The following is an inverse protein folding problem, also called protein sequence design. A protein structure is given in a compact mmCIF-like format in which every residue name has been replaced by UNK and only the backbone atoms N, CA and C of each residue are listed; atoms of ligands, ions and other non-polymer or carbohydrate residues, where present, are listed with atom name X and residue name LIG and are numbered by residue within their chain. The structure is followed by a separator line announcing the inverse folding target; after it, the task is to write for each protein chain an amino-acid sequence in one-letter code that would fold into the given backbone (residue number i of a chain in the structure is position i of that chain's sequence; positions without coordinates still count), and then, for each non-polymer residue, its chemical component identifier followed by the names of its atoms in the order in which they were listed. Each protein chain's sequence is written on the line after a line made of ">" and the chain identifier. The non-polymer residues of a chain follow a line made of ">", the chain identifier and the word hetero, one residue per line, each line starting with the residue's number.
data_IF_951416413292
#
_entry.id   IF_951416413292
#
_cell.length_a   1.000
_cell.length_b   1.000
_cell.length_c   1.000
_cell.angle_alpha   90.00
_cell.angle_beta   90.00
_cell.angle_gamma   90.00
#
_symmetry.space_group_name_H-M   'P 1'
#
loop_
_entity.id
_entity.type
_entity.pdbx_description
1 polymer ?
#
# COMPACT_ATOMS: atom_id res chain seq x y z
N UNK A 1 -11.69 40.91 28.41
CA UNK A 1 -10.97 39.44 27.96
C UNK A 1 -11.85 39.61 26.53
N UNK A 2 -11.38 40.44 25.14
CA UNK A 2 -12.05 40.08 23.65
C UNK A 2 -11.32 38.52 23.81
N UNK A 3 -12.34 37.33 23.29
CA UNK A 3 -12.14 36.04 22.91
C UNK A 3 -12.13 36.76 21.54
N UNK A 4 -10.94 36.30 21.47
CA UNK A 4 -9.89 36.18 19.79
C UNK A 4 -10.83 35.15 18.92
N UNK A 5 -11.49 35.57 18.09
CA UNK A 5 -11.91 34.76 16.79
C UNK A 5 -10.76 33.58 16.70
N UNK A 6 -10.82 32.50 16.92
CA UNK A 6 -9.30 32.04 16.21
C UNK A 6 -9.86 31.79 14.81
N UNK A 7 -9.38 32.72 13.59
CA UNK A 7 -8.98 32.57 12.38
C UNK A 7 -8.62 30.77 11.99
N UNK A 8 -9.50 30.21 11.58
CA UNK A 8 -8.82 28.68 10.95
C UNK A 8 -7.69 29.36 9.64
N UNK A 9 -6.65 28.91 10.10
CA UNK A 9 -5.37 28.74 9.32
C UNK A 9 -5.65 28.74 7.51
N UNK A 10 -5.33 29.57 6.75
CA UNK A 10 -5.43 29.28 5.50
C UNK A 10 -4.96 27.95 4.49
N UNK A 11 -3.73 27.36 4.87
CA UNK A 11 -3.32 26.55 5.48
C UNK A 11 -4.31 25.34 5.40
N UNK A 12 -4.99 25.50 6.44
CA UNK A 12 -5.86 24.46 6.71
C UNK A 12 -7.09 24.21 6.18
N UNK A 13 -7.29 25.31 5.36
CA UNK A 13 -8.99 25.41 4.85
C UNK A 13 -8.22 24.53 3.35
N UNK A 14 -7.50 25.07 2.42
CA UNK A 14 -6.41 24.32 1.56
C UNK A 14 -6.33 23.16 1.45
N UNK A 15 -6.07 22.42 2.57
CA UNK A 15 -5.76 21.10 2.77
C UNK A 15 -6.79 20.12 2.84
N UNK A 16 -7.63 20.89 3.84
CA UNK A 16 -9.22 20.13 3.40
C UNK A 16 -10.00 20.04 2.07
N UNK A 17 -9.63 21.07 1.51
CA UNK A 17 -10.17 21.54 0.35
C UNK A 17 -9.54 20.14 -0.59
N UNK A 18 -8.05 19.24 -0.43
CA UNK A 18 -7.46 18.59 -1.15
C UNK A 18 -8.02 17.04 -0.69
N UNK A 19 -8.15 17.41 0.97
CA UNK A 19 -9.04 15.89 1.22
C UNK A 19 -10.49 15.74 0.84
N UNK A 20 -10.75 16.46 0.42
CA UNK A 20 -12.82 16.53 -0.20
C UNK A 20 -12.20 16.15 -1.53
N UNK A 21 -11.06 16.54 -2.29
CA UNK A 21 -10.42 15.91 -3.97
C UNK A 21 -9.67 14.74 -3.43
N UNK A 22 -9.20 14.07 -2.65
CA UNK A 22 -8.38 12.76 -2.42
C UNK A 22 -9.58 12.00 -2.56
N UNK A 23 -10.96 12.67 -2.03
CA UNK A 23 -12.18 10.97 -1.57
C UNK A 23 -12.93 11.37 -2.70
N UNK A 24 -12.67 12.10 -3.83
CA UNK A 24 -13.65 11.83 -5.03
C UNK A 24 -13.65 11.91 -6.06
N UNK A 25 -11.98 12.12 -6.52
CA UNK A 25 -11.35 12.16 -7.93
C UNK A 25 -11.24 10.88 -8.75
N UNK A 26 -11.85 10.52 -9.66
CA UNK A 26 -12.07 9.26 -10.13
C UNK A 26 -10.62 8.62 -10.68
N UNK A 27 -9.87 9.44 -10.91
CA UNK A 27 -8.48 8.69 -11.48
C UNK A 27 -7.43 8.59 -10.33
N UNK A 28 -6.19 7.91 -10.27
CA UNK A 28 -5.57 7.72 -9.32
C UNK A 28 -4.11 7.96 -8.92
N UNK A 29 -4.09 9.01 -10.35
CA UNK A 29 -3.24 9.82 -10.21
C UNK A 29 -2.93 10.98 -10.17
N UNK A 30 -4.18 11.73 -10.27
CA UNK A 30 -4.88 12.44 -9.81
C UNK A 30 -4.85 12.83 -8.02
N UNK A 31 -5.79 11.82 -7.06
CA UNK A 31 -5.26 11.16 -6.01
C UNK A 31 -3.90 10.94 -5.71
N UNK A 32 -2.63 10.79 -6.28
CA UNK A 32 -1.67 10.66 -5.84
C UNK A 32 -0.91 12.15 -5.99
N UNK A 33 -1.26 12.65 -7.03
CA UNK A 33 -0.52 14.03 -6.53
C UNK A 33 -1.08 15.05 -5.20
N UNK A 34 -2.58 14.89 -5.08
CA UNK A 34 -2.73 15.56 -3.98
C UNK A 34 -2.55 15.19 -2.79
N UNK A 35 -2.86 13.41 -2.56
CA UNK A 35 -1.85 13.17 -1.22
C UNK A 35 -0.77 13.87 -0.84
N UNK A 36 0.47 13.48 -2.44
CA UNK A 36 1.44 13.83 -1.97
C UNK A 36 1.52 15.43 -1.25
N UNK A 37 0.82 16.36 -1.85
CA UNK A 37 0.82 17.89 -1.57
C UNK A 37 0.27 17.68 -0.10
N UNK A 38 -0.53 17.16 0.55
CA UNK A 38 -1.49 16.75 1.59
C UNK A 38 -0.11 16.61 2.63
N UNK A 39 0.50 15.61 2.28
CA UNK A 39 1.74 14.69 3.12
C UNK A 39 2.87 15.79 3.24
N UNK A 40 2.95 16.72 2.47
CA UNK A 40 4.70 17.54 2.44
C UNK A 40 4.12 18.46 3.61
N UNK A 41 2.71 18.90 3.61
CA UNK A 41 2.70 20.25 4.44
C UNK A 41 1.13 20.24 5.69
N UNK A 42 1.20 18.71 5.80
CA UNK A 42 0.04 18.44 7.21
C UNK A 42 0.43 18.74 8.10
N UNK A 43 2.11 18.54 8.58
CA UNK A 43 2.44 18.85 9.55
C UNK A 43 2.77 20.08 10.40
N UNK A 44 2.63 21.06 9.27
CA UNK A 44 2.66 22.35 10.01
C UNK A 44 1.65 22.85 10.54
N UNK A 45 0.88 22.70 10.70
CA UNK A 45 -0.49 22.33 11.45
C UNK A 45 -0.95 21.82 12.79
N UNK A 46 0.08 21.24 13.32
CA UNK A 46 0.62 20.37 14.02
C UNK A 46 0.05 21.61 14.99
N UNK A 47 -0.32 21.33 15.86
CA UNK A 47 -1.16 21.98 17.56
C UNK A 47 -1.86 22.85 17.23
N UNK A 48 -2.43 23.06 15.46
CA UNK A 48 -3.32 24.06 15.41
C UNK A 48 -4.86 23.05 15.84
N UNK A 49 -5.58 24.33 16.20
CA UNK A 49 -7.11 23.44 16.39
C UNK A 49 -7.67 23.02 14.91
N UNK A 50 -7.71 22.74 13.86
CA UNK A 50 -7.69 21.94 12.85
C UNK A 50 -7.20 20.89 12.43
N UNK A 51 -5.82 20.71 13.16
CA UNK A 51 -5.29 19.25 12.58
C UNK A 51 -5.96 18.04 13.06
N UNK A 52 -6.86 17.47 14.23
CA UNK A 52 -7.16 16.41 14.18
C UNK A 52 -8.36 16.30 13.61
N UNK A 53 -8.91 17.35 13.08
CA UNK A 53 -10.47 16.90 11.94
C UNK A 53 -9.41 16.67 10.67
N UNK A 54 -8.24 17.40 10.24
CA UNK A 54 -8.06 16.80 8.93
C UNK A 54 -7.35 15.32 8.60
N UNK A 55 -6.36 14.91 10.23
CA UNK A 55 -6.43 13.72 10.22
C UNK A 55 -7.16 12.64 10.31
N UNK A 56 -8.79 13.15 10.83
CA UNK A 56 -9.84 12.24 11.09
C UNK A 56 -10.36 12.15 9.76
N UNK A 57 -10.39 13.27 9.09
CA UNK A 57 -10.98 12.90 7.28
C UNK A 57 -9.94 11.83 6.70
N UNK A 58 -8.37 12.24 6.95
CA UNK A 58 -7.58 11.59 6.05
C UNK A 58 -7.98 10.03 6.80
N UNK A 59 -7.62 9.59 7.42
CA UNK A 59 -8.13 8.19 7.91
C UNK A 59 -9.58 7.88 7.71
N UNK A 60 -10.34 8.26 7.61
CA UNK A 60 -11.61 7.76 6.74
C UNK A 60 -11.24 7.70 5.72
N UNK A 61 -11.04 8.52 4.73
CA UNK A 61 -10.57 8.32 3.35
C UNK A 61 -9.79 7.20 2.70
N UNK A 62 -8.46 7.10 3.89
CA UNK A 62 -7.75 5.88 4.13
C UNK A 62 -7.99 4.61 4.01
N UNK A 63 -9.08 4.53 5.36
CA UNK A 63 -9.85 3.27 5.09
C UNK A 63 -10.83 3.16 3.84
N UNK A 64 -11.50 3.80 3.41
CA UNK A 64 -12.21 3.69 2.84
C UNK A 64 -11.43 3.29 0.79
N UNK A 65 -10.11 4.23 0.75
CA UNK A 65 -9.67 3.70 -0.90
C UNK A 65 -8.32 2.49 -0.25
N UNK A 66 -8.16 2.06 0.20
CA UNK A 66 -7.33 0.84 0.88
C UNK A 66 -8.41 -0.19 0.65
N UNK A 67 -9.31 -0.42 0.89
CA UNK A 67 -10.40 -1.31 0.58
C UNK A 67 -11.31 -1.61 -0.97
N UNK A 68 -11.61 -0.10 -1.52
CA UNK A 68 -12.36 0.19 -3.03
C UNK A 68 -10.60 -0.25 -3.57
N UNK A 69 -10.00 0.37 -3.72
CA UNK A 69 -8.44 0.15 -4.58
C UNK A 69 -7.96 -1.48 -4.53
N UNK A 70 -7.60 -1.97 -5.70
CA UNK A 70 -6.76 -3.37 -5.13
C UNK A 70 -5.00 -3.07 -5.47
N UNK A 71 -4.76 -4.09 -4.81
CA UNK A 71 -2.80 -3.85 -4.73
C UNK A 71 -2.43 -3.97 -5.85
N UNK A 72 -1.31 -3.19 -6.12
CA UNK A 72 -0.61 -3.41 -7.77
C UNK A 72 0.57 -3.92 -7.69
N UNK A 73 1.21 -4.57 -8.42
CA UNK A 73 2.69 -4.59 -8.45
C UNK A 73 3.58 -4.30 -9.61
N UNK A 74 2.72 -3.14 -10.59
CA UNK A 74 4.00 -2.55 -11.43
C UNK A 74 4.15 -1.55 -10.44
N UNK A 75 5.66 -0.86 -10.30
CA UNK A 75 5.61 0.33 -9.91
C UNK A 75 5.73 1.14 -10.44
N UNK A 76 5.22 1.63 -11.78
CA UNK A 76 5.10 2.65 -12.65
C UNK A 76 3.44 3.12 -12.24
N UNK A 77 3.09 2.18 -11.61
CA UNK A 77 1.36 2.15 -11.61
C UNK A 77 0.79 3.12 -10.34
N UNK A 78 -0.01 4.05 -10.64
CA UNK A 78 -0.44 5.25 -9.61
C UNK A 78 -1.40 4.70 -8.43
N UNK A 79 -2.11 3.67 -8.67
CA UNK A 79 -2.70 3.02 -7.85
C UNK A 79 -1.60 2.77 -6.69
N UNK A 80 -0.35 1.51 -7.19
CA UNK A 80 0.12 1.56 -6.05
C UNK A 80 1.25 2.69 -5.32
N UNK A 81 1.31 3.25 -5.90
CA UNK A 81 2.20 4.80 -5.44
C UNK A 81 1.67 5.41 -4.36
N UNK A 82 0.35 5.71 -4.88
CA UNK A 82 -1.20 6.20 -4.01
C UNK A 82 -1.32 5.30 -2.96
N UNK A 83 -1.42 3.76 -2.50
CA UNK A 83 -1.29 3.10 -1.59
C UNK A 83 -0.01 2.94 -1.10
N UNK A 84 1.15 3.36 -0.97
CA UNK A 84 2.19 3.30 -0.36
C UNK A 84 2.17 4.27 0.13
N UNK A 85 2.04 5.36 0.01
CA UNK A 85 1.91 7.05 -0.14
C UNK A 85 1.11 7.30 1.58
N UNK A 86 -0.28 6.52 1.24
CA UNK A 86 -1.25 6.50 2.36
C UNK A 86 -1.03 5.66 3.66
N UNK A 87 -0.35 4.51 3.69
CA UNK A 87 0.89 3.74 3.97
C UNK A 87 1.73 4.53 4.86
N UNK A 88 2.59 5.27 3.62
CA UNK A 88 3.57 6.41 4.69
C UNK A 88 3.28 7.19 5.69
N UNK A 89 2.27 7.58 5.27
CA UNK A 89 1.59 8.74 6.00
C UNK A 89 0.75 7.94 7.19
N UNK A 90 0.14 7.21 7.00
CA UNK A 90 -0.19 6.51 8.36
C UNK A 90 0.73 5.82 9.06
N UNK A 91 1.76 5.11 8.91
CA UNK A 91 2.99 5.11 9.57
C UNK A 91 3.23 6.23 10.53
N UNK A 92 3.90 7.30 9.42
CA UNK A 92 3.96 8.49 10.14
C UNK A 92 2.82 9.11 11.59
N UNK A 93 1.59 8.71 11.41
CA UNK A 93 0.56 9.08 12.30
C UNK A 93 -0.09 7.74 12.98
N UNK A 94 0.77 7.01 13.37
CA UNK A 94 0.77 5.88 13.87
C UNK A 94 0.40 5.34 16.21
N UNK A 95 1.19 6.89 16.06
CA UNK A 95 1.25 6.96 17.67
C UNK A 95 -0.29 8.23 17.83
N UNK A 96 -1.09 8.86 16.88
CA UNK A 96 -1.16 10.04 16.52
C UNK A 96 -2.96 9.37 17.45
N UNK A 97 -3.93 10.16 18.61
CA UNK A 97 -4.59 9.90 19.44
C UNK A 97 -6.23 10.01 18.49
N UNK A 98 -6.19 10.44 17.54
CA UNK A 98 -6.96 10.45 16.53
C UNK A 98 -7.31 9.08 15.79
N UNK A 99 -5.69 8.95 15.19
CA UNK A 99 -5.83 7.35 14.43
C UNK A 99 -6.14 5.86 15.96
N UNK A 100 -5.66 6.83 17.30
CA UNK A 100 -6.00 5.49 18.09
C UNK A 100 -7.44 5.04 17.74
N UNK A 101 -8.53 6.39 17.62
CA UNK A 101 -9.94 6.39 17.94
C UNK A 101 -10.25 5.39 16.20
N UNK A 102 -9.63 5.41 15.50
CA UNK A 102 -10.08 4.06 14.03
C UNK A 102 -9.45 2.73 14.36
N UNK A 103 -8.35 2.62 15.74
CA UNK A 103 -7.73 1.76 15.71
C UNK A 103 -8.16 0.52 15.62
N UNK A 104 -9.65 0.02 15.93
CA UNK A 104 -9.67 -1.59 15.92
C UNK A 104 -10.07 -1.95 14.33
N UNK A 105 -10.67 -1.40 13.35
CA UNK A 105 -11.34 -0.74 12.35
C UNK A 105 -9.89 -1.01 10.98
N UNK A 106 -8.97 0.48 11.29
CA UNK A 106 -7.78 0.22 10.57
C UNK A 106 -6.68 -0.94 10.61
N UNK A 107 -7.11 -1.71 11.96
CA UNK A 107 -5.91 -3.00 11.97
C UNK A 107 -6.60 -4.03 11.19
N UNK A 108 -7.93 -4.07 11.42
CA UNK A 108 -8.49 -5.21 10.51
C UNK A 108 -8.55 -5.41 8.74
N UNK A 109 -8.31 -3.66 8.64
CA UNK A 109 -8.36 -3.78 7.43
C UNK A 109 -6.49 -4.14 7.32
N UNK A 110 -6.00 -4.08 7.95
CA UNK A 110 -4.05 -3.93 7.42
C UNK A 110 -3.46 -5.36 7.70
N UNK A 111 -4.41 -5.66 8.68
CA UNK A 111 -3.91 -7.51 8.65
C UNK A 111 -4.36 -8.35 7.36
N UNK A 112 -5.76 -7.58 7.25
CA UNK A 112 -6.10 -8.36 5.89
C UNK A 112 -4.96 -7.89 4.73
N UNK A 113 -4.46 -6.95 4.44
CA UNK A 113 -4.10 -6.56 3.59
C UNK A 113 -2.08 -6.91 3.58
N UNK A 114 -1.78 -6.92 4.46
CA UNK A 114 -0.34 -7.69 4.73
C UNK A 114 0.23 -8.77 4.04
N UNK A 115 -1.25 -9.60 3.24
CA UNK A 115 -0.86 -10.85 2.31
C UNK A 115 -1.17 -10.71 1.08
N UNK A 116 -1.97 -9.55 0.84
CA UNK A 116 -2.53 -8.73 -0.60
C UNK A 116 -1.83 -7.83 -1.42
N UNK A 117 -0.87 -6.97 -0.72
CA UNK A 117 -0.22 -6.05 -0.96
C UNK A 117 1.30 -6.57 -1.43
N UNK A 118 2.11 -5.69 -2.10
CA UNK A 118 3.84 -6.49 -2.58
C UNK A 118 4.71 -5.81 -1.21
N UNK A 119 5.52 -6.46 -1.80
CA UNK A 119 6.33 -6.27 -0.23
C UNK A 119 6.96 -4.86 0.71
N UNK A 120 7.29 -3.95 -0.32
CA UNK A 120 7.26 -2.35 0.13
C UNK A 120 6.34 -2.10 1.42
N UNK A 121 4.37 -2.34 0.74
CA UNK A 121 3.68 -2.05 1.52
C UNK A 121 2.91 -2.83 2.44
N UNK A 122 3.27 -3.69 2.25
CA UNK A 122 3.04 -5.25 3.20
C UNK A 122 4.21 -4.53 4.43
N UNK A 123 5.23 -4.23 4.33
CA UNK A 123 6.61 -4.04 5.57
C UNK A 123 6.26 -2.65 6.36
N UNK A 124 5.52 -1.70 5.10
CA UNK A 124 4.64 -0.45 6.08
C UNK A 124 3.34 -0.74 7.03
N UNK A 125 2.80 -1.80 6.46
CA UNK A 125 1.66 -2.04 7.33
C UNK A 125 2.16 -3.28 8.40
N UNK A 126 3.47 -3.86 8.80
CA UNK A 126 3.84 -4.96 10.08
C UNK A 126 4.38 -3.58 10.67
N UNK A 127 5.02 -2.41 10.48
CA UNK A 127 5.40 -1.62 10.70
C UNK A 127 4.44 -0.53 11.87
N UNK A 128 3.50 -0.41 10.95
CA UNK A 128 1.81 0.28 11.35
C UNK A 128 1.76 -0.72 12.88
N UNK A 129 0.96 -1.88 12.18
CA UNK A 129 0.87 -2.53 13.51
C UNK A 129 1.36 -3.10 14.51
N UNK A 130 2.80 -2.87 14.40
CA UNK A 130 4.02 -3.28 15.31
C UNK A 130 3.79 -1.70 16.32
N UNK A 131 3.64 -0.95 15.46
CA UNK A 131 3.44 0.53 16.82
C UNK A 131 2.40 0.65 17.45
N UNK A 132 1.05 0.13 16.66
CA UNK A 132 -0.41 0.01 17.49
C UNK A 132 -0.08 -0.75 18.65
N UNK A 133 0.71 -1.97 18.39
CA UNK A 133 0.72 -2.79 19.53
C UNK A 133 1.47 -2.23 20.35
N UNK A 134 2.39 -1.84 20.16
CA UNK A 134 3.49 -1.21 21.75
C UNK A 134 2.69 -0.36 22.23
N UNK A 135 2.31 0.61 21.75
CA UNK A 135 0.98 2.34 21.62
C UNK A 135 -0.20 2.04 22.47
N UNK A 136 -1.21 0.96 22.00
CA UNK A 136 -2.34 0.61 22.30
C UNK A 136 -2.46 -0.32 23.27
N UNK A 137 -1.99 -1.50 23.14
CA UNK A 137 -1.63 -2.96 24.09
C UNK A 137 -2.94 -3.45 23.62
N UNK A 138 -3.79 -3.51 22.80
CA UNK A 138 -4.96 -4.36 22.06
C UNK A 138 -5.08 -5.71 22.98
N UNK A 139 -6.31 -5.76 22.85
CA UNK A 139 -6.65 -7.57 23.57
C UNK A 139 -6.08 -8.66 22.49
N UNK A 140 -5.76 -9.70 22.70
CA UNK A 140 -5.50 -10.33 21.58
C UNK A 140 -6.94 -10.63 21.12
N UNK A 141 -6.77 -10.16 19.37
CA UNK A 141 -7.44 -10.20 18.44
C UNK A 141 -7.61 -11.51 17.85
N UNK A 142 -8.64 -11.88 17.79
CA UNK A 142 -9.19 -13.46 16.94
C UNK A 142 -8.21 -13.29 15.61
N UNK A 143 -8.90 -12.12 14.78
CA UNK A 143 -8.15 -11.59 13.31
C UNK A 143 -5.90 -12.39 13.27
N UNK A 144 -5.71 -12.36 14.93
CA UNK A 144 -4.25 -12.65 14.79
C UNK A 144 -4.00 -14.08 14.78
N UNK A 145 -5.23 -15.21 14.94
CA UNK A 145 -5.23 -16.47 14.64
C UNK A 145 -5.02 -16.55 12.99
N UNK A 146 -6.06 -15.94 12.29
CA UNK A 146 -5.76 -16.08 11.20
C UNK A 146 -4.57 -15.48 10.42
N UNK A 147 -3.77 -14.73 10.83
CA UNK A 147 -2.58 -14.20 10.52
C UNK A 147 -1.27 -15.23 10.50
N UNK A 148 -1.50 -15.66 11.75
CA UNK A 148 -0.63 -16.23 12.21
C UNK A 148 -0.30 -17.68 11.26
N UNK A 149 -1.75 -18.42 10.69
CA UNK A 149 -1.68 -19.40 9.85
C UNK A 149 -1.31 -18.70 8.73
N UNK A 150 -1.94 -17.84 8.38
CA UNK A 150 -1.35 -17.42 6.88
C UNK A 150 0.15 -17.30 6.90
N UNK A 151 0.82 -16.97 7.82
CA UNK A 151 2.95 -16.75 8.15
C UNK A 151 2.91 -18.08 8.06
N UNK A 152 2.45 -19.03 9.37
CA UNK A 152 3.24 -20.02 9.00
C UNK A 152 2.68 -20.77 7.26
N UNK A 153 2.41 -20.71 6.61
CA UNK A 153 1.46 -21.10 4.96
C UNK A 153 3.15 -20.56 4.28
N UNK A 154 3.15 -19.10 4.49
CA UNK A 154 3.86 -18.48 3.39
C UNK A 154 5.43 -19.00 4.06
N UNK A 155 5.51 -18.95 5.27
CA UNK A 155 7.19 -19.68 5.22
C UNK A 155 7.12 -21.04 5.04
N UNK A 156 6.25 -21.89 4.95
CA UNK A 156 6.56 -23.47 4.48
C UNK A 156 6.28 -23.29 2.93
N UNK A 157 5.53 -22.29 2.20
CA UNK A 157 5.65 -22.42 1.19
C UNK A 157 7.09 -21.48 0.46
N UNK A 158 7.59 -20.72 1.00
CA UNK A 158 8.88 -20.28 0.64
C UNK A 158 10.33 -21.13 0.95
N UNK A 159 9.60 -22.01 2.08
CA UNK A 159 11.08 -23.36 2.38
C UNK A 159 10.76 -24.19 0.60
N UNK A 160 9.39 -24.77 0.63
CA UNK A 160 9.75 -25.60 -0.45
C UNK A 160 10.12 -25.03 -2.09
N UNK A 161 9.66 -24.08 -2.11
CA UNK A 161 10.30 -23.01 -3.63
C UNK A 161 11.60 -22.55 -3.23
N UNK A 162 12.34 -22.63 -2.53
CA UNK A 162 13.81 -22.88 -1.90
C UNK A 162 14.40 -23.90 -2.21
N UNK A 163 13.62 -25.03 -1.57
CA UNK A 163 14.90 -26.53 -1.55
C UNK A 163 14.37 -27.08 -2.97
N UNK A 164 13.34 -26.78 -3.83
CA UNK A 164 13.25 -26.97 -5.41
C UNK A 164 14.37 -26.02 -6.35
N UNK A 165 14.84 -25.18 -5.85
CA UNK A 165 15.70 -24.40 -6.64
C UNK A 165 14.83 -22.97 -7.33
N UNK A 166 13.46 -23.71 -7.55
CA UNK A 166 12.70 -22.54 -8.03
C UNK A 166 12.95 -21.11 -8.03
N UNK A 167 12.82 -20.52 -6.82
CA UNK A 167 13.23 -19.18 -6.82
C UNK A 167 14.21 -18.46 -6.89
N UNK A 168 15.10 -19.37 -7.42
CA UNK A 168 16.78 -18.37 -7.91
C UNK A 168 17.00 -19.01 -9.52
N UNK A 169 15.73 -19.36 -10.00
CA UNK A 169 16.15 -19.24 -11.70
C UNK A 169 15.27 -17.98 -12.04
N UNK A 170 15.79 -17.47 -13.17
CA UNK A 170 15.62 -16.56 -13.49
C UNK A 170 15.04 -17.03 -15.15
N UNK A 171 13.64 -16.65 -14.85
CA UNK A 171 12.72 -16.80 -15.98
C UNK A 171 12.31 -15.73 -16.94
N UNK A 172 13.16 -15.69 -18.10
CA UNK A 172 12.71 -14.66 -19.01
C UNK A 172 11.33 -14.43 -19.21
N UNK A 173 10.92 -13.56 -18.57
CA UNK A 173 9.18 -13.28 -18.90
C UNK A 173 8.55 -13.38 -20.80
N UNK A 174 8.20 -14.36 -21.32
CA UNK A 174 7.40 -13.50 -22.30
C UNK A 174 6.43 -14.62 -22.00
N UNK A 175 5.61 -13.56 -22.62
CA UNK A 175 3.72 -13.62 -22.56
C UNK A 175 2.94 -13.61 -23.95
N UNK A 176 2.65 -14.59 -24.13
CA UNK A 176 1.38 -14.49 -24.91
C UNK A 176 0.37 -14.09 -25.27
N UNK A 177 -0.47 -13.44 -24.05
CA UNK A 177 -1.17 -12.80 -23.31
C UNK A 177 -1.49 -11.42 -24.09
N UNK A 178 -2.79 -10.92 -23.98
CA UNK A 178 -3.17 -9.53 -24.57
C UNK A 178 -3.13 -8.63 -23.87
N UNK A 179 -3.27 -8.39 -22.47
CA UNK A 179 -3.27 -7.28 -21.70
C UNK A 179 -1.69 -7.50 -20.48
N UNK A 180 -1.62 -6.10 -19.98
CA UNK A 180 -0.58 -6.08 -19.13
C UNK A 180 -0.95 -6.49 -17.82
N UNK A 181 -2.34 -6.62 -17.58
CA UNK A 181 -2.70 -7.28 -16.21
C UNK A 181 -2.67 -8.85 -16.35
N UNK A 182 -3.22 -9.59 -17.27
CA UNK A 182 -2.81 -10.99 -17.23
C UNK A 182 -1.57 -11.39 -17.51
N UNK A 183 -0.69 -10.42 -18.15
CA UNK A 183 0.89 -10.61 -17.59
C UNK A 183 1.47 -10.62 -16.47
N UNK A 184 0.99 -9.11 -15.76
CA UNK A 184 1.06 -9.21 -14.30
C UNK A 184 0.77 -10.38 -13.30
N UNK A 185 -0.14 -11.02 -13.62
CA UNK A 185 -0.82 -12.63 -13.00
C UNK A 185 -0.01 -13.68 -13.30
N UNK A 186 0.43 -13.94 -14.62
CA UNK A 186 1.00 -15.11 -14.70
C UNK A 186 2.47 -14.53 -13.93
N UNK A 187 3.21 -13.53 -14.14
CA UNK A 187 4.43 -13.08 -13.80
C UNK A 187 4.28 -13.40 -12.03
N UNK A 188 3.84 -12.75 -11.21
CA UNK A 188 3.40 -12.86 -10.27
C UNK A 188 3.70 -14.32 -9.66
N UNK A 189 3.49 -15.31 -10.41
CA UNK A 189 3.27 -16.84 -9.65
C UNK A 189 4.73 -17.90 -10.11
N UNK A 190 5.96 -16.94 -10.26
CA UNK A 190 6.93 -17.30 -10.89
C UNK A 190 7.74 -16.17 -10.32
N UNK A 191 7.34 -15.13 -10.26
CA UNK A 191 8.18 -14.03 -9.59
C UNK A 191 8.79 -13.82 -7.91
N UNK A 192 9.97 -14.12 -8.18
CA UNK A 192 10.63 -14.19 -6.37
C UNK A 192 11.79 -12.87 -6.61
N UNK A 193 11.51 -12.31 -7.32
CA UNK A 193 12.42 -11.21 -7.40
C UNK A 193 11.91 -9.57 -8.13
N UNK A 194 12.14 -8.74 -7.95
CA UNK A 194 11.88 -7.48 -8.88
C UNK A 194 12.31 -8.47 -10.50
N UNK A 195 11.33 -8.15 -11.63
CA UNK A 195 11.60 -8.83 -12.95
C UNK A 195 11.16 -7.52 -13.41
N UNK A 196 11.77 -7.09 -14.67
CA UNK A 196 11.15 -5.63 -15.60
C UNK A 196 10.88 -7.12 -16.66
N UNK A 197 8.98 -6.44 -16.83
CA UNK A 197 8.30 -6.88 -17.93
C UNK A 197 8.68 -6.45 -19.20
N UNK A 198 8.86 -7.05 -20.57
CA UNK A 198 8.48 -6.59 -21.59
C UNK A 198 7.59 -6.78 -22.52
N UNK A 199 7.42 -5.66 -22.87
CA UNK A 199 5.89 -6.60 -23.66
C UNK A 199 6.17 -6.33 -25.26
N UNK A 200 5.76 -6.82 -26.20
CA UNK A 200 6.31 -7.27 -27.53
C UNK A 200 4.72 -7.12 -28.20
N UNK A 201 4.52 -6.18 -28.82
CA UNK A 201 3.35 -6.26 -29.32
C UNK A 201 3.18 -6.95 -30.27
N UNK A 202 2.26 -7.91 -30.69
CA UNK A 202 2.29 -8.74 -31.66
C UNK A 202 2.52 -8.70 -33.19
N UNK A 203 3.96 -8.62 -33.73
CA UNK A 203 4.64 -8.67 -34.92
C UNK A 203 4.46 -10.10 -35.23
N UNK A 204 3.68 -10.55 -36.51
CA UNK A 204 3.37 -11.72 -37.42
C UNK A 204 4.95 -12.21 -37.49
N UNK A 205 5.33 -13.56 -37.42
CA UNK A 205 5.96 -14.86 -37.53
C UNK A 205 7.27 -14.55 -36.72
N UNK A 206 7.88 -16.12 -36.11
CA UNK A 206 8.83 -16.35 -36.84
C UNK A 206 10.25 -15.98 -35.62
N UNK A 207 10.14 -16.81 -34.57
CA UNK A 207 11.59 -17.34 -33.78
C UNK A 207 11.56 -18.11 -32.41
N UNK A 208 11.40 -19.54 -32.20
CA UNK A 208 11.61 -19.87 -31.01
C UNK A 208 12.63 -19.56 -30.21
N UNK A 209 12.49 -18.58 -29.76
CA UNK A 209 13.85 -18.46 -28.29
C UNK A 209 13.05 -18.77 -27.37
N UNK A 210 14.07 -20.21 -27.18
CA UNK A 210 14.03 -20.92 -25.97
C UNK A 210 14.94 -20.01 -24.67
N UNK A 211 13.82 -19.91 -23.74
CA UNK A 211 14.58 -19.18 -22.65
C UNK A 211 15.61 -19.89 -21.83
N UNK A 212 17.09 -19.37 -21.61
CA UNK A 212 17.72 -19.79 -20.96
C UNK A 212 17.56 -19.49 -19.73
N UNK A 213 17.48 -20.92 -18.98
CA UNK A 213 17.48 -20.55 -17.11
C UNK A 213 18.60 -20.32 -16.78
N UNK A 214 19.00 -19.28 -16.22
CA UNK A 214 20.24 -18.76 -15.17
C UNK A 214 19.87 -18.84 -13.95
N UNK A 215 20.69 -19.53 -13.48
CA UNK A 215 21.15 -19.33 -11.75
C UNK A 215 21.68 -17.87 -11.27
N UNK A 216 20.86 -17.23 -10.04
CA UNK A 216 21.11 -16.34 -9.60
C UNK A 216 22.09 -16.40 -8.29
N UNK A 217 22.97 -16.40 -7.66
CA UNK A 217 23.83 -16.37 -6.85
C UNK A 217 24.20 -15.35 -5.76
#
# INVERSE_FOLDING_TARGET
>A
MPSTSSSVPPLAVHLNMLINTLGEAPRDDVKFQVLKEISENIDELFGTSAYSSLIEGLICIFMRLLQETSPQFIAENNTLQLRKLMLELLFRLSSNDVVKSYGKSLQQILLRLIYLENEENALLIIKILTDHIKTFRPAFASELSSFFIQWKNAYTEMLRHTANESMFLQKPFSTSKRTIEESVVEALRTCYFTTPLTFSQPQQSDESVTPMLEKVF
#
